data_IF_201630307658
#
_entry.id   IF_201630307658
#
_cell.length_a   1.000
_cell.length_b   1.000
_cell.length_c   1.000
_cell.angle_alpha   90.00
_cell.angle_beta   90.00
_cell.angle_gamma   90.00
#
_symmetry.space_group_name_H-M   'P 1'
#
loop_
_entity.id
_entity.type
_entity.pdbx_description
1 polymer ?
#
# COMPACT_ATOMS: atom_id res chain seq x y z
N UNK A 1 5.57 13.34 14.63
CA UNK A 1 4.23 12.78 13.77
C UNK A 1 5.26 11.66 12.50
N UNK A 2 4.64 10.41 12.73
CA UNK A 2 5.11 9.41 11.61
C UNK A 2 4.00 9.67 10.43
N UNK A 3 4.67 9.99 9.41
CA UNK A 3 3.69 10.20 8.30
C UNK A 3 2.91 8.88 8.04
N UNK A 4 1.57 8.64 7.04
CA UNK A 4 0.93 7.32 7.30
C UNK A 4 1.72 6.56 6.16
N UNK A 5 2.51 6.89 5.21
CA UNK A 5 3.32 5.94 4.37
C UNK A 5 4.40 5.11 5.20
N UNK A 6 4.86 6.15 6.00
CA UNK A 6 5.65 5.48 6.44
C UNK A 6 5.31 4.60 7.98
N UNK A 7 3.90 4.80 8.46
CA UNK A 7 3.16 3.83 9.37
C UNK A 7 2.90 2.83 8.42
N UNK A 8 2.29 3.03 7.46
CA UNK A 8 1.76 1.69 6.66
C UNK A 8 3.20 0.96 6.17
N UNK A 9 3.92 1.23 5.97
CA UNK A 9 5.28 0.52 5.73
C UNK A 9 5.87 -0.29 6.83
N UNK A 10 5.87 0.49 8.19
CA UNK A 10 5.98 -0.60 9.36
C UNK A 10 5.29 -1.58 9.66
N UNK A 11 3.68 -1.44 9.23
CA UNK A 11 2.81 -2.29 9.26
C UNK A 11 3.31 -3.48 8.28
N UNK A 12 3.57 -3.35 7.19
CA UNK A 12 3.63 -4.46 6.15
C UNK A 12 4.82 -5.04 6.49
N UNK A 13 5.78 -4.44 7.54
CA UNK A 13 7.12 -5.17 7.82
C UNK A 13 6.79 -6.10 9.34
N UNK A 14 6.14 -5.42 9.99
CA UNK A 14 5.44 -5.69 11.01
C UNK A 14 4.65 -7.58 10.81
N UNK A 15 4.20 -7.68 9.45
CA UNK A 15 3.56 -8.52 9.22
C UNK A 15 3.81 -9.54 8.56
N UNK A 16 5.39 -9.61 7.78
CA UNK A 16 6.25 -10.29 6.83
C UNK A 16 5.24 -10.17 5.34
N UNK A 17 4.40 -9.23 5.00
CA UNK A 17 3.73 -8.96 3.74
C UNK A 17 5.09 -8.24 3.07
N UNK A 18 5.86 -7.88 3.34
CA UNK A 18 7.27 -6.95 2.26
C UNK A 18 8.18 -7.84 2.37
N UNK A 19 8.28 -9.40 2.71
CA UNK A 19 9.06 -10.32 2.95
C UNK A 19 9.39 -10.48 0.92
N UNK A 20 10.69 -10.53 0.40
CA UNK A 20 11.04 -11.10 -0.81
C UNK A 20 11.07 -9.63 -1.37
N UNK A 21 10.62 -8.40 -0.93
CA UNK A 21 10.23 -7.27 -2.42
C UNK A 21 10.92 -5.90 -1.46
N UNK A 22 11.23 -5.22 -2.59
CA UNK A 22 12.45 -4.03 -2.42
C UNK A 22 10.97 -2.90 -2.01
N UNK A 23 10.98 -2.58 -0.81
CA UNK A 23 9.95 -1.18 0.03
C UNK A 23 10.46 -0.17 -0.97
N UNK A 24 9.73 0.88 -1.41
CA UNK A 24 10.15 2.09 -1.88
C UNK A 24 8.92 3.54 -1.31
N UNK A 25 9.16 4.30 -1.16
CA UNK A 25 8.22 5.58 -0.85
C UNK A 25 8.16 6.23 -1.70
N UNK A 26 6.73 6.95 -2.41
CA UNK A 26 6.44 8.10 -2.70
C UNK A 26 6.75 8.00 -4.36
N UNK A 27 7.57 6.94 -4.88
CA UNK A 27 8.04 6.60 -5.98
C UNK A 27 8.58 5.67 -6.57
N UNK A 28 8.31 5.14 -7.80
CA UNK A 28 9.51 3.46 -8.03
C UNK A 28 10.43 4.24 -8.62
N UNK A 29 11.85 3.44 -8.45
CA UNK A 29 13.16 3.60 -9.03
C UNK A 29 13.34 2.38 -9.08
N UNK A 30 13.73 2.05 -10.50
CA UNK A 30 14.25 0.44 -11.03
C UNK A 30 15.57 0.54 -10.67
N UNK A 31 15.74 0.46 -9.84
CA UNK A 31 17.30 0.16 -8.90
C UNK A 31 17.33 -1.35 -9.02
N UNK A 32 16.59 -2.23 -8.84
CA UNK A 32 17.03 -3.61 -9.02
C UNK A 32 15.55 -4.92 -9.62
N UNK A 33 15.53 -4.32 -10.79
CA UNK A 33 15.48 -5.19 -11.46
C UNK A 33 14.67 -6.27 -11.77
N UNK A 34 15.75 -7.66 -10.79
CA UNK A 34 14.79 -8.60 -10.55
C UNK A 34 14.21 -9.04 -9.61
N UNK A 35 14.03 -8.16 -8.59
CA UNK A 35 13.34 -8.23 -7.56
C UNK A 35 12.31 -7.32 -7.74
N UNK A 36 10.80 -8.16 -7.11
CA UNK A 36 9.50 -7.05 -7.01
C UNK A 36 9.30 -5.98 -6.23
N UNK A 37 8.93 -4.60 -6.60
CA UNK A 37 9.04 -3.84 -5.31
C UNK A 37 7.52 -3.20 -5.41
N UNK A 38 7.38 -2.95 -4.04
CA UNK A 38 6.43 -2.23 -3.39
C UNK A 38 6.48 -0.91 -3.33
N UNK A 39 6.01 -0.02 -3.61
CA UNK A 39 5.95 1.48 -3.82
C UNK A 39 4.41 1.75 -2.87
N UNK A 40 4.64 2.44 -2.11
CA UNK A 40 4.26 3.10 -0.96
C UNK A 40 3.65 4.85 -1.48
N UNK A 41 3.07 5.32 -1.51
CA UNK A 41 2.46 6.75 -2.20
C UNK A 41 1.22 7.69 -1.53
N UNK A 42 1.09 8.81 -1.33
CA UNK A 42 -0.12 9.25 -1.11
C UNK A 42 -0.51 9.15 -2.05
N UNK A 43 -2.38 8.99 -1.96
CA UNK A 43 -3.02 8.97 -3.10
C UNK A 43 -4.27 9.92 -3.39
N UNK A 44 -3.46 10.98 -3.37
CA UNK A 44 -5.07 12.17 -3.31
C UNK A 44 -5.27 12.67 -1.47
N UNK A 45 -5.45 14.15 -1.53
CA UNK A 45 -5.92 13.98 0.64
C UNK A 45 -7.64 14.69 0.34
N UNK A 46 -8.73 14.42 1.25
CA UNK A 46 -9.05 15.07 2.16
C UNK A 46 -8.56 16.02 2.42
N UNK A 47 -9.16 17.46 2.89
CA UNK A 47 -9.60 19.05 3.43
C UNK A 47 -9.51 17.99 4.36
N UNK A 48 -8.14 18.82 5.31
CA UNK A 48 -7.41 18.24 6.53
C UNK A 48 -8.89 19.55 7.77
N UNK A 49 -9.76 19.71 8.36
CA UNK A 49 -10.65 20.07 9.66
C UNK A 49 -9.78 19.93 10.81
N UNK A 50 -9.83 20.44 11.29
CA UNK A 50 -9.10 20.04 13.01
C UNK A 50 -9.41 19.82 13.86
N UNK A 51 -10.83 19.13 13.86
CA UNK A 51 -12.08 18.96 14.33
C UNK A 51 -12.82 17.95 13.95
N UNK A 52 -12.15 17.14 13.06
CA UNK A 52 -13.05 16.13 12.02
C UNK A 52 -12.00 15.28 12.03
N UNK A 53 -12.46 13.78 11.64
CA UNK A 53 -11.95 12.69 11.48
C UNK A 53 -11.44 12.66 9.79
N UNK A 54 -9.81 12.89 9.54
CA UNK A 54 -9.50 13.29 8.37
C UNK A 54 -9.54 11.95 7.83
N UNK A 55 -9.15 11.99 6.63
CA UNK A 55 -9.10 10.65 5.54
C UNK A 55 -8.02 11.05 4.60
N UNK A 56 -7.22 10.07 4.48
CA UNK A 56 -5.92 9.77 4.61
C UNK A 56 -6.10 8.58 3.17
N UNK A 57 -5.62 8.87 1.90
CA UNK A 57 -5.64 7.82 1.17
C UNK A 57 -3.95 8.09 0.31
N UNK A 58 -3.66 6.37 0.62
CA UNK A 58 -2.55 5.65 0.23
C UNK A 58 -2.70 4.68 -1.16
N UNK A 59 -1.93 4.75 -2.17
CA UNK A 59 -1.68 3.87 -3.07
C UNK A 59 -0.66 2.97 -2.88
N UNK A 60 -0.75 1.88 -3.03
CA UNK A 60 0.20 0.81 -2.88
C UNK A 60 0.39 0.10 -4.19
N UNK A 61 1.70 0.20 -5.01
CA UNK A 61 1.68 -0.18 -6.04
C UNK A 61 2.57 -1.25 -6.14
N UNK A 62 2.11 -2.80 -5.96
CA UNK A 62 3.08 -3.71 -6.31
C UNK A 62 3.70 -4.13 -7.83
N UNK A 63 4.92 -3.91 -7.97
CA UNK A 63 5.39 -4.53 -9.23
C UNK A 63 6.21 -5.41 -9.85
N UNK A 64 6.11 -6.13 -10.52
CA UNK A 64 6.50 -7.16 -10.55
C UNK A 64 8.04 -7.34 -11.15
N UNK A 65 9.24 -7.96 -10.66
CA UNK A 65 10.39 -8.35 -11.22
C UNK A 65 10.98 -9.16 -12.32
N UNK A 66 11.47 -8.60 -13.33
CA UNK A 66 11.35 -9.13 -14.41
C UNK A 66 11.12 -10.82 -14.50
N UNK A 67 11.63 -11.52 -13.75
CA UNK A 67 12.08 -12.84 -13.32
C UNK A 67 10.87 -13.43 -12.46
N UNK A 68 10.10 -12.39 -11.83
CA UNK A 68 9.46 -13.08 -10.71
C UNK A 68 7.72 -13.56 -11.52
N UNK A 69 7.35 -13.23 -12.28
CA UNK A 69 6.31 -13.71 -13.32
C UNK A 69 5.03 -12.70 -12.73
N UNK A 70 3.78 -13.99 -12.62
CA UNK A 70 2.52 -13.40 -11.59
C UNK A 70 2.16 -13.76 -10.50
N UNK A 71 3.46 -13.91 -9.61
CA UNK A 71 3.83 -14.09 -7.95
C UNK A 71 2.78 -12.81 -7.22
N UNK A 72 3.30 -11.50 -7.60
CA UNK A 72 2.71 -10.13 -7.50
C UNK A 72 1.28 -10.40 -7.10
N UNK A 73 0.56 -11.00 -7.99
CA UNK A 73 -1.13 -11.35 -7.66
C UNK A 73 -1.39 -11.53 -6.27
N UNK A 74 -0.77 -12.90 -5.62
CA UNK A 74 -1.01 -13.48 -4.47
C UNK A 74 -0.91 -12.61 -3.47
N UNK A 75 0.58 -11.68 -3.07
CA UNK A 75 0.89 -10.81 -2.63
C UNK A 75 -0.23 -9.98 -2.33
N UNK A 76 -0.72 -9.51 -3.69
CA UNK A 76 -1.81 -8.16 -3.58
C UNK A 76 -2.88 -8.51 -2.91
N UNK A 77 -3.39 -9.65 -3.17
CA UNK A 77 -4.69 -10.14 -2.53
C UNK A 77 -4.04 -11.07 -0.89
N UNK A 78 -3.29 -10.75 -0.58
CA UNK A 78 -2.56 -11.38 1.07
C UNK A 78 -3.07 -10.11 1.77
N UNK A 79 -2.32 -9.06 1.27
CA UNK A 79 -2.08 -7.73 1.50
C UNK A 79 -3.91 -6.70 1.83
N UNK A 80 -4.47 -7.34 0.82
CA UNK A 80 -5.96 -6.68 0.90
C UNK A 80 -6.55 -7.94 2.39
N UNK A 81 -6.32 -8.92 1.95
CA UNK A 81 -7.26 -10.03 3.26
C UNK A 81 -6.77 -9.48 4.56
N UNK A 82 -5.67 -9.27 4.70
CA UNK A 82 -4.61 -8.97 5.81
C UNK A 82 -5.37 -7.66 6.50
N UNK A 83 -5.51 -6.13 5.51
CA UNK A 83 -6.12 -5.33 5.86
C UNK A 83 -7.48 -5.39 6.36
N UNK A 84 -8.14 -6.19 6.31
CA UNK A 84 -9.65 -6.62 6.39
C UNK A 84 -9.98 -7.38 7.31
N UNK A 85 -9.07 -8.18 8.15
CA UNK A 85 -8.68 -8.98 9.50
C UNK A 85 -8.47 -8.10 10.25
N UNK A 86 -7.27 -7.38 10.31
CA UNK A 86 -6.18 -7.03 11.59
C UNK A 86 -6.52 -4.91 10.55
N UNK A 87 -7.32 -4.38 10.82
CA UNK A 87 -7.23 -3.06 10.36
C UNK A 87 -6.10 -2.14 11.37
N UNK A 88 -5.67 -1.31 11.07
CA UNK A 88 -4.33 -0.56 11.70
C UNK A 88 -4.62 0.31 12.60
N UNK A 89 -4.68 -0.48 13.73
CA UNK A 89 -5.09 0.52 15.06
C UNK A 89 -4.72 1.79 15.42
N UNK A 90 -3.75 2.33 14.83
CA UNK A 90 -2.45 2.81 15.49
C UNK A 90 -2.54 4.50 15.25
N UNK A 91 -3.39 4.52 13.98
CA UNK A 91 -3.54 5.54 13.38
C UNK A 91 -5.25 5.96 13.36
N UNK A 92 -6.10 5.13 13.36
CA UNK A 92 -7.62 4.52 12.77
C UNK A 92 -7.73 3.14 12.19
N UNK A 93 -8.69 3.69 11.13
CA UNK A 93 -9.58 2.59 10.74
C UNK A 93 -8.74 2.41 9.15
N UNK A 94 -8.52 1.28 8.12
CA UNK A 94 -7.97 1.36 6.70
C UNK A 94 -8.93 0.46 5.73
N UNK A 95 -9.64 0.76 4.60
CA UNK A 95 -10.06 0.13 3.76
C UNK A 95 -9.85 0.30 2.63
N UNK A 96 -10.14 -1.53 1.87
CA UNK A 96 -9.42 -1.58 0.38
C UNK A 96 -10.61 -0.57 -0.42
N UNK A 97 -10.51 0.54 -1.26
CA UNK A 97 -11.35 1.13 -2.14
C UNK A 97 -12.12 0.21 -3.12
N UNK A 98 -11.85 -1.00 -2.88
CA UNK A 98 -13.03 -2.10 -3.69
C UNK A 98 -11.84 -3.01 -3.94
N UNK A 99 -12.34 -3.77 -4.90
CA UNK A 99 -11.35 -5.52 -4.97
C UNK A 99 -10.11 -5.28 -5.48
N UNK A 100 -9.50 -6.71 -6.42
CA UNK A 100 -8.25 -7.04 -6.61
C UNK A 100 -8.46 -5.93 -8.14
N UNK A 101 -7.66 -4.79 -8.30
CA UNK A 101 -8.02 -3.97 -9.90
C UNK A 101 -7.12 -4.46 -10.26
N UNK A 102 -7.28 -4.67 -12.24
CA UNK A 102 -6.64 -4.96 -13.16
C UNK A 102 -5.46 -4.82 -13.49
N UNK A 103 -4.61 -5.80 -13.64
CA UNK A 103 -3.03 -5.90 -13.85
C UNK A 103 -2.84 -4.46 -14.92
N UNK A 104 -1.93 -3.62 -14.74
CA UNK A 104 -1.23 -2.83 -15.70
C UNK A 104 0.20 -3.31 -16.29
N UNK A 105 0.53 -3.34 -17.37
CA UNK A 105 1.57 -4.00 -18.10
C UNK A 105 3.03 -2.77 -18.53
N UNK A 106 4.00 -2.56 -18.27
CA UNK A 106 5.02 -2.10 -18.86
C UNK A 106 5.60 -1.95 -19.79
N UNK A 107 6.08 -1.39 -20.69
CA UNK A 107 6.71 -1.49 -21.91
C UNK A 107 7.53 -2.81 -22.40
N UNK A 108 8.25 -3.04 -21.01
CA UNK A 108 8.74 -4.27 -20.72
C UNK A 108 8.13 -5.50 -20.02
N UNK A 109 7.49 -5.49 -20.10
CA UNK A 109 6.03 -6.14 -19.89
C UNK A 109 6.43 -6.88 -18.33
N UNK A 110 6.66 -5.47 -17.42
CA UNK A 110 6.81 -5.80 -15.71
C UNK A 110 4.90 -6.21 -15.51
N UNK A 111 4.39 -6.67 -15.01
CA UNK A 111 3.02 -6.19 -14.14
C UNK A 111 2.87 -5.48 -12.75
N UNK A 112 2.06 -4.82 -12.71
CA UNK A 112 1.90 -3.72 -11.63
C UNK A 112 0.40 -4.11 -10.92
N UNK A 113 -0.08 -4.37 -9.55
CA UNK A 113 -1.16 -4.00 -9.28
C UNK A 113 -1.03 -2.85 -8.88
N UNK A 114 -2.19 -1.76 -8.45
CA UNK A 114 -2.40 -0.84 -8.24
C UNK A 114 -3.59 -0.25 -6.77
N UNK A 115 -3.40 -0.99 -5.52
CA UNK A 115 -4.31 -0.83 -4.31
C UNK A 115 -4.43 0.66 -3.75
N UNK A 116 -5.87 1.04 -4.15
CA UNK A 116 -6.19 2.03 -3.54
C UNK A 116 -6.60 1.88 -2.12
N UNK A 117 -5.87 2.78 -1.10
CA UNK A 117 -6.70 2.80 0.05
C UNK A 117 -6.73 3.68 0.86
N UNK A 118 -7.74 3.58 1.91
CA UNK A 118 -8.30 4.43 2.66
C UNK A 118 -8.12 4.27 4.16
N UNK A 119 -7.52 5.45 4.58
CA UNK A 119 -7.42 5.32 6.41
C UNK A 119 -7.89 6.45 6.95
N UNK A 120 -8.83 6.19 7.88
CA UNK A 120 -9.86 7.08 8.66
C UNK A 120 -9.64 7.08 9.44
N UNK A 121 -8.35 8.48 10.10
CA UNK A 121 -8.24 8.79 11.17
C UNK A 121 -9.46 9.19 12.49
N UNK A 122 -9.73 8.18 13.11
CA UNK A 122 -10.71 8.73 14.39
C UNK A 122 -9.81 9.53 15.03
N UNK A 123 -10.02 10.90 15.77
CA UNK A 123 -9.92 11.16 16.92
C UNK A 123 -10.48 10.61 18.15
N UNK A 124 -9.91 9.64 18.62
CA UNK A 124 -10.17 9.10 19.83
C UNK A 124 -10.13 9.93 20.99
N UNK A 125 -11.73 10.61 21.29
CA UNK A 125 -12.03 11.21 22.49
C UNK A 125 -11.95 10.38 23.61
N UNK A 126 -10.56 10.47 24.33
CA UNK A 126 -10.01 9.91 25.78
C UNK A 126 -11.59 10.79 26.95
#
# INVERSE_FOLDING_TARGET
MISYVKAFKQWLEAHSLADGYVVQLYQWEDTQKAKPVIVIQPNSGSPQVSDLSSEHYLLISLVAGKNSGYTIEERARAIMSKILVEPFASFGYIESMGGLPAPIFTEDNRMIFRLPLRIISTNQEE
#
